data_IF_865731593816
#
_entry.id   IF_865731593816
#
_cell.length_a   1.000
_cell.length_b   1.000
_cell.length_c   1.000
_cell.angle_alpha   90.00
_cell.angle_beta   90.00
_cell.angle_gamma   90.00
#
_symmetry.space_group_name_H-M   'P 1'
#
loop_
_entity.id
_entity.type
_entity.pdbx_description
1 polymer ?
#
# COMPACT_ATOMS: atom_id res chain seq x y z
N UNK A 1 -12.89 15.07 10.77
CA UNK A 1 -13.47 14.13 10.23
C UNK A 1 -11.59 13.38 9.72
N UNK A 2 -11.35 12.27 10.13
CA UNK A 2 -10.11 11.60 8.78
C UNK A 2 -10.16 10.61 7.93
N UNK A 3 -9.61 10.88 6.97
CA UNK A 3 -10.29 9.54 6.23
C UNK A 3 -8.22 9.05 5.51
N UNK A 4 -8.88 7.86 5.27
CA UNK A 4 -7.51 7.00 4.76
C UNK A 4 -8.08 6.63 3.42
N UNK A 5 -6.81 5.47 2.64
CA UNK A 5 -6.99 4.75 1.71
C UNK A 5 -6.35 3.60 2.00
N UNK A 6 -6.89 2.70 1.46
CA UNK A 6 -6.78 0.90 1.57
C UNK A 6 -6.35 0.21 0.40
N UNK A 7 -4.79 -0.21 0.37
CA UNK A 7 -3.94 -0.56 -0.46
C UNK A 7 -3.74 -2.10 -0.57
N UNK A 8 -4.57 -2.96 -1.39
CA UNK A 8 -4.54 -4.53 -1.65
C UNK A 8 -3.43 -5.00 -2.12
N UNK A 9 -2.61 -4.06 -2.79
CA UNK A 9 -1.54 -4.82 -4.04
C UNK A 9 -2.21 -5.76 -5.03
N UNK A 10 -3.21 -4.79 -5.40
CA UNK A 10 -4.27 -5.58 -6.58
C UNK A 10 -3.24 -6.09 -7.68
N UNK A 11 -3.57 -7.40 -8.43
CA UNK A 11 -2.76 -7.30 -9.75
C UNK A 11 -3.62 -7.55 -10.77
N UNK A 12 -3.84 -6.58 -12.30
CA UNK A 12 -4.55 -6.54 -12.87
C UNK A 12 -4.15 -7.72 -13.83
N UNK A 13 -4.79 -8.01 -14.90
CA UNK A 13 -4.36 -8.98 -16.15
C UNK A 13 -3.17 -8.49 -16.78
N UNK A 14 -1.95 -9.27 -16.95
CA UNK A 14 -1.13 -8.99 -17.40
C UNK A 14 0.05 -7.71 -16.95
N UNK A 15 -0.29 -7.26 -15.77
CA UNK A 15 0.82 -6.65 -15.00
C UNK A 15 1.99 -7.31 -14.21
N UNK A 16 2.79 -7.16 -14.63
CA UNK A 16 3.91 -7.34 -13.64
C UNK A 16 4.12 -6.93 -12.35
N UNK A 17 4.60 -7.84 -11.07
CA UNK A 17 4.34 -7.55 -9.32
C UNK A 17 5.22 -6.20 -9.40
N UNK A 18 5.77 -5.93 -9.93
CA UNK A 18 6.94 -4.48 -10.14
C UNK A 18 6.06 -3.31 -10.71
N UNK A 19 5.11 -3.63 -11.64
CA UNK A 19 4.21 -2.27 -12.47
C UNK A 19 3.17 -1.98 -10.99
N UNK A 20 2.61 -3.67 -10.83
CA UNK A 20 1.93 -3.22 -9.16
C UNK A 20 2.49 -2.52 -8.04
N UNK A 21 3.73 -2.81 -7.70
CA UNK A 21 4.13 -1.92 -7.01
C UNK A 21 4.40 -0.42 -7.23
N UNK A 22 4.71 -0.36 -8.28
CA UNK A 22 4.64 1.16 -8.72
C UNK A 22 3.65 2.34 -8.41
N UNK A 23 2.78 1.45 -9.18
CA UNK A 23 1.22 1.75 -9.34
C UNK A 23 0.80 1.80 -7.55
N UNK A 24 1.03 1.23 -6.67
CA UNK A 24 0.74 1.02 -5.82
C UNK A 24 1.50 2.57 -4.76
N UNK A 25 2.57 2.92 -4.98
CA UNK A 25 3.36 3.66 -4.67
C UNK A 25 2.83 4.99 -4.72
N UNK A 26 2.36 5.24 -6.21
CA UNK A 26 2.19 6.25 -7.01
C UNK A 26 0.73 6.96 -6.12
N UNK A 27 0.18 5.60 -6.38
CA UNK A 27 -1.31 6.29 -5.04
C UNK A 27 -1.16 6.73 -3.96
N UNK A 28 0.14 5.99 -3.23
CA UNK A 28 0.28 6.07 -1.54
C UNK A 28 0.53 8.04 -1.70
N UNK A 29 1.29 8.19 -2.62
CA UNK A 29 1.94 9.60 -2.53
C UNK A 29 0.84 10.85 -2.80
N UNK A 30 0.36 10.18 -3.90
CA UNK A 30 -1.36 10.87 -4.63
C UNK A 30 -1.54 10.92 -3.05
N UNK A 31 -2.29 10.36 -2.74
CA UNK A 31 -3.48 10.46 -1.70
C UNK A 31 -2.40 11.02 -0.18
N UNK A 32 -1.33 11.22 0.35
CA UNK A 32 -0.51 12.16 0.71
C UNK A 32 -0.60 13.37 0.21
N UNK A 33 -0.44 13.34 -1.00
CA UNK A 33 -0.73 14.83 -1.67
C UNK A 33 -2.00 15.79 -1.80
N UNK A 34 -3.02 14.70 -1.51
CA UNK A 34 -4.37 15.38 -1.37
C UNK A 34 -5.07 15.10 -0.22
N UNK A 35 -4.06 15.18 0.92
CA UNK A 35 -4.73 15.35 2.34
C UNK A 35 -4.93 14.16 3.23
N UNK A 36 -4.96 13.19 2.93
CA UNK A 36 -5.37 11.68 3.39
C UNK A 36 -4.77 11.72 4.99
N UNK A 37 -5.53 11.44 5.67
CA UNK A 37 -4.83 11.11 7.12
C UNK A 37 -3.95 10.00 7.43
N UNK A 38 -3.76 8.87 6.64
CA UNK A 38 -3.49 7.26 6.48
C UNK A 38 -3.89 6.37 5.64
N UNK A 39 -2.57 5.86 5.06
CA UNK A 39 -2.77 4.68 4.28
C UNK A 39 -2.45 3.50 4.81
N UNK A 40 -3.32 2.29 4.47
CA UNK A 40 -3.79 1.09 5.19
C UNK A 40 -3.38 -0.34 4.28
N UNK A 41 -2.17 -0.38 4.60
CA UNK A 41 -1.62 -1.55 3.61
C UNK A 41 -2.04 -3.12 4.02
N UNK A 42 -2.39 -3.47 2.95
CA UNK A 42 -3.44 -5.37 2.92
C UNK A 42 -2.17 -6.41 3.24
N UNK A 43 -2.01 -7.47 3.96
CA UNK A 43 -1.26 -8.87 3.26
C UNK A 43 -2.23 -9.53 2.68
N UNK A 44 -1.42 -10.29 1.87
CA UNK A 44 -1.85 -11.21 1.63
C UNK A 44 -0.82 -12.30 0.58
N UNK A 45 -0.78 -13.69 1.16
CA UNK A 45 -0.05 -14.52 0.53
C UNK A 45 -0.72 -15.69 -0.47
N UNK A 46 0.56 -16.13 -1.39
CA UNK A 46 0.34 -17.23 -2.35
C UNK A 46 -1.30 -16.75 -2.97
N UNK A 47 -1.85 -15.44 -3.53
CA UNK A 47 -3.16 -14.78 -3.93
C UNK A 47 -2.65 -14.50 -5.32
N UNK A 48 -3.04 -14.39 -6.17
CA UNK A 48 -3.23 -14.15 -7.59
C UNK A 48 -3.64 -12.90 -7.51
N UNK A 49 -4.57 -12.12 -6.81
CA UNK A 49 -5.27 -10.69 -6.85
C UNK A 49 -4.70 -9.80 -6.18
N UNK A 50 -3.59 -10.22 -5.18
CA UNK A 50 -3.03 -9.19 -4.03
C UNK A 50 -1.84 -9.89 -3.74
N UNK A 51 -0.64 -8.91 -3.75
CA UNK A 51 0.74 -9.64 -3.87
C UNK A 51 1.43 -9.05 -2.11
N UNK A 52 0.80 -8.01 -1.65
CA UNK A 52 1.39 -7.33 -0.45
C UNK A 52 2.19 -8.38 0.89
N UNK A 53 3.10 -9.16 0.43
CA UNK A 53 3.30 -9.94 1.74
C UNK A 53 4.43 -9.78 2.82
N UNK A 54 4.97 -8.60 2.78
CA UNK A 54 5.57 -8.41 4.04
C UNK A 54 5.07 -6.90 3.94
N UNK A 55 4.20 -6.62 5.17
CA UNK A 55 3.88 -5.23 5.37
C UNK A 55 5.37 -4.48 6.42
N UNK A 56 5.51 -4.91 6.40
CA UNK A 56 6.98 -4.16 7.21
C UNK A 56 8.01 -3.91 6.64
N UNK A 57 8.61 -4.30 5.34
CA UNK A 57 9.62 -3.91 4.50
C UNK A 57 8.49 -2.68 3.45
N UNK A 58 7.18 -3.03 3.01
CA UNK A 58 6.59 -2.48 2.64
C UNK A 58 6.11 -0.95 3.47
N UNK A 59 6.04 -1.32 4.31
CA UNK A 59 5.39 0.03 5.39
C UNK A 59 6.91 0.91 5.53
N UNK A 60 7.88 -0.04 5.34
CA UNK A 60 9.40 1.06 5.30
C UNK A 60 9.75 1.72 4.23
N UNK A 61 9.23 1.06 2.99
CA UNK A 61 9.37 2.14 1.40
C UNK A 61 8.31 2.87 1.38
N UNK A 62 7.06 2.43 2.05
CA UNK A 62 6.23 3.94 1.80
C UNK A 62 6.71 4.67 2.49
N UNK A 63 7.41 4.93 4.18
CA UNK A 63 7.75 5.88 5.03
C UNK A 63 8.98 6.59 4.18
N UNK A 64 9.96 6.17 3.41
CA UNK A 64 11.12 6.59 2.91
C UNK A 64 10.35 7.61 1.89
N UNK A 65 9.39 7.77 1.47
CA UNK A 65 8.71 8.24 0.53
C UNK A 65 7.73 9.46 0.76
N UNK A 66 7.29 9.18 2.21
CA UNK A 66 6.25 9.96 2.66
C UNK A 66 6.49 10.52 3.61
N UNK A 67 6.27 11.91 4.37
CA UNK A 67 6.74 12.54 5.20
C UNK A 67 5.07 12.65 6.24
N UNK A 68 4.09 12.25 6.19
CA UNK A 68 2.65 12.84 6.78
C UNK A 68 1.95 11.95 7.01
N UNK A 69 1.58 10.85 5.95
CA UNK A 69 0.64 10.31 6.57
C UNK A 69 0.78 9.16 6.86
N UNK A 70 -0.02 8.54 7.95
CA UNK A 70 0.13 7.85 8.80
C UNK A 70 0.01 6.24 8.44
N UNK A 71 0.80 5.53 8.04
CA UNK A 71 1.09 4.12 7.65
C UNK A 71 1.06 3.30 8.31
N UNK A 72 -0.49 2.15 8.30
CA UNK A 72 -1.07 1.14 9.49
C UNK A 72 -1.26 -0.46 8.47
N UNK A 73 -1.30 -1.19 9.15
CA UNK A 73 -1.99 -2.49 8.75
C UNK A 73 -3.12 -2.76 8.69
N UNK A 74 -3.98 -3.42 7.62
CA UNK A 74 -5.49 -3.94 7.20
C UNK A 74 -5.41 -5.15 6.29
N UNK A 75 -4.62 -6.08 7.31
CA UNK A 75 -4.38 -6.60 8.46
C UNK A 75 -2.97 -7.02 8.78
N UNK A 76 -2.05 -7.11 9.85
CA UNK A 76 -0.69 -8.49 9.23
C UNK A 76 -1.88 -9.45 9.96
N UNK A 77 -0.82 -10.47 9.38
CA UNK A 77 -1.61 -11.65 9.93
C UNK A 77 -0.19 -12.37 10.35
N UNK A 78 -0.26 -12.87 11.82
CA UNK A 78 0.52 -13.46 12.62
C UNK A 78 0.83 -15.13 12.66
#
# INVERSE_FOLDING_TARGET
>A
MKFGTFHLFQRPPGWSDSDVFAAELDQIEAAEALGFDGVWLAEHHFQWYGIGTDLMQIGAWVAARTERVRIGTAIVTL
#
